data_IF_334795310654
#
_entry.id   IF_334795310654
#
_cell.length_a   1.000
_cell.length_b   1.000
_cell.length_c   1.000
_cell.angle_alpha   90.00
_cell.angle_beta   90.00
_cell.angle_gamma   90.00
#
_symmetry.space_group_name_H-M   'P 1'
#
loop_
_entity.id
_entity.type
_entity.pdbx_description
1 polymer ?
#
# COMPACT_ATOMS: atom_id res chain seq x y z
N UNK A 1 7.89 13.26 2.26
CA UNK A 1 6.75 13.39 3.06
C UNK A 1 6.94 11.42 2.97
N UNK A 2 6.37 11.04 4.26
CA UNK A 2 6.31 10.01 4.25
C UNK A 2 4.74 9.13 4.48
N UNK A 3 4.26 8.10 4.00
CA UNK A 3 2.96 7.73 4.01
C UNK A 3 3.03 6.45 5.07
N UNK A 4 1.91 6.29 5.79
CA UNK A 4 2.19 4.95 6.62
C UNK A 4 0.45 4.44 5.72
N UNK A 5 0.20 3.24 5.29
CA UNK A 5 -0.96 2.74 5.01
C UNK A 5 -1.16 1.44 6.22
N UNK A 6 -2.28 1.15 6.35
CA UNK A 6 -3.05 0.25 6.92
C UNK A 6 -4.58 -0.46 6.49
N UNK A 7 -4.38 -1.79 6.09
CA UNK A 7 -5.31 -2.16 5.76
C UNK A 7 -5.64 -4.08 5.83
N UNK A 8 -6.88 -4.37 5.78
CA UNK A 8 -6.74 -6.18 5.62
C UNK A 8 -6.81 -6.67 4.09
N UNK A 9 -6.17 -7.21 4.77
CA UNK A 9 -6.43 -8.54 3.13
C UNK A 9 -7.18 -9.65 3.08
N UNK A 10 -7.69 -10.05 2.25
CA UNK A 10 -8.93 -11.21 2.18
C UNK A 10 -8.18 -12.33 1.35
N UNK A 11 -7.05 -12.23 1.01
CA UNK A 11 -6.77 -13.29 -0.01
C UNK A 11 -5.36 -13.91 0.40
N UNK A 12 -4.77 -13.63 1.95
CA UNK A 12 -3.43 -13.82 2.36
C UNK A 12 -2.06 -12.78 2.51
N UNK A 13 -1.97 -12.99 2.98
CA UNK A 13 -0.59 -12.02 3.21
C UNK A 13 0.44 -12.61 1.98
N UNK A 14 0.94 -13.35 1.99
CA UNK A 14 1.48 -14.06 0.87
C UNK A 14 1.66 -13.25 -0.41
N UNK A 15 -0.36 -13.48 -0.58
CA UNK A 15 -0.47 -13.29 -2.03
C UNK A 15 -0.48 -11.88 -2.14
N UNK A 16 -0.81 -11.27 -1.26
CA UNK A 16 -0.95 -9.25 -1.57
C UNK A 16 0.72 -9.05 -1.55
N UNK A 17 1.50 -9.92 -0.83
CA UNK A 17 2.97 -9.59 -0.50
C UNK A 17 3.77 -10.01 -1.74
N UNK A 18 3.27 -10.73 -2.85
CA UNK A 18 3.66 -11.24 -3.93
C UNK A 18 3.32 -10.06 -5.05
N UNK A 19 2.23 -9.74 -4.79
CA UNK A 19 1.52 -8.33 -5.90
C UNK A 19 2.12 -7.27 -5.76
N UNK A 20 2.47 -6.75 -4.80
CA UNK A 20 2.77 -5.64 -3.84
C UNK A 20 4.26 -5.26 -4.81
N UNK A 21 5.35 -6.94 -4.20
CA UNK A 21 6.59 -6.98 -4.76
C UNK A 21 6.69 -6.70 -6.77
N UNK A 22 5.61 -6.90 -7.26
CA UNK A 22 5.09 -7.45 -8.45
C UNK A 22 5.34 -5.57 -9.20
N UNK A 23 4.60 -4.96 -8.40
CA UNK A 23 4.69 -3.75 -8.99
C UNK A 23 5.51 -2.55 -8.41
N UNK A 24 6.76 -2.78 -7.81
CA UNK A 24 7.89 -1.87 -7.32
C UNK A 24 8.40 -1.38 -8.63
N UNK A 25 8.40 -1.56 -10.00
CA UNK A 25 8.58 -0.98 -11.08
C UNK A 25 7.49 0.37 -11.37
N UNK A 26 6.59 0.46 -11.11
CA UNK A 26 5.59 1.29 -11.42
C UNK A 26 5.72 2.01 -10.37
N UNK A 27 6.29 1.61 -8.91
CA UNK A 27 6.48 2.68 -7.85
C UNK A 27 7.24 3.52 -7.77
N UNK A 28 8.48 2.90 -8.53
CA UNK A 28 10.01 3.33 -8.65
C UNK A 28 9.25 4.73 -9.63
N UNK A 29 8.82 4.31 -10.83
CA UNK A 29 8.24 5.18 -12.13
C UNK A 29 7.44 6.43 -11.39
N UNK A 30 6.61 6.49 -10.29
CA UNK A 30 6.09 7.37 -10.09
C UNK A 30 6.90 8.06 -8.36
N UNK A 31 8.44 8.39 -8.46
CA UNK A 31 9.02 9.05 -7.30
C UNK A 31 8.80 7.94 -6.28
N UNK A 32 7.76 6.89 -5.91
CA UNK A 32 7.11 6.44 -4.95
C UNK A 32 8.68 4.90 -4.19
N UNK A 33 9.58 5.27 -2.90
CA UNK A 33 9.96 4.65 -2.29
C UNK A 33 9.25 4.21 -1.45
N UNK A 34 9.46 2.44 -1.07
CA UNK A 34 8.98 1.75 -0.12
C UNK A 34 10.22 1.70 0.85
N UNK A 35 9.62 2.26 2.04
CA UNK A 35 10.86 2.01 3.30
C UNK A 35 10.62 0.81 4.16
N UNK A 36 9.02 0.43 4.18
CA UNK A 36 8.91 -1.04 4.96
C UNK A 36 7.93 -1.34 4.54
N UNK A 37 7.44 -2.98 5.26
CA UNK A 37 6.35 -3.16 5.14
C UNK A 37 5.98 -4.77 5.48
N UNK A 38 5.14 -4.96 5.89
CA UNK A 38 4.45 -6.27 6.93
C UNK A 38 3.21 -6.65 7.44
N UNK A 39 3.03 -7.72 7.85
CA UNK A 39 1.96 -7.22 8.98
C UNK A 39 1.87 -7.75 10.23
N UNK A 40 1.00 -7.50 11.13
CA UNK A 40 0.68 -7.42 12.59
C UNK A 40 0.92 -8.58 13.49
N UNK A 41 2.36 -8.70 14.00
CA UNK A 41 2.48 -10.02 15.07
C UNK A 41 1.10 -10.14 15.13
N UNK A 42 1.04 -11.68 15.15
CA UNK A 42 -0.61 -12.36 15.58
C UNK A 42 -1.77 -12.14 14.28
N UNK A 43 -1.26 -11.34 13.56
CA UNK A 43 -2.73 -11.51 12.16
C UNK A 43 -2.14 -10.78 11.58
N UNK A 44 -1.85 -12.28 10.57
CA UNK A 44 -1.33 -12.00 8.92
C UNK A 44 -1.97 -11.06 7.94
N UNK A 45 -3.48 -11.14 8.50
CA UNK A 45 -4.10 -10.25 7.46
C UNK A 45 -4.61 -8.72 7.73
N UNK A 46 -3.70 -8.41 8.94
CA UNK A 46 -3.40 -6.93 9.06
C UNK A 46 -2.48 -6.35 8.39
N UNK A 47 -2.40 -5.82 7.73
CA UNK A 47 -0.99 -5.47 6.74
C UNK A 47 -0.55 -3.90 6.84
N UNK A 48 0.95 -3.57 7.22
CA UNK A 48 1.24 -2.28 7.10
C UNK A 48 2.59 -2.11 5.98
N UNK A 49 2.14 -0.87 5.08
CA UNK A 49 3.27 -0.02 4.59
C UNK A 49 3.66 1.56 4.66
N UNK A 50 4.75 1.38 4.75
CA UNK A 50 5.34 2.99 4.66
C UNK A 50 6.17 3.21 3.56
N UNK A 51 6.01 4.15 2.98
CA UNK A 51 6.69 4.62 1.37
C UNK A 51 6.89 6.17 1.97
N UNK A 52 7.93 6.35 1.22
CA UNK A 52 7.93 8.00 1.06
C UNK A 52 7.67 8.52 -0.47
N UNK A 53 7.55 9.52 -0.43
CA UNK A 53 7.20 10.25 -1.83
C UNK A 53 7.27 11.84 -1.90
N UNK A 54 7.46 12.62 -3.25
CA UNK A 54 7.39 14.18 -3.30
C UNK A 54 6.19 14.43 -2.98
N UNK A 55 5.22 13.90 -2.98
CA UNK A 55 4.03 14.64 -2.75
C UNK A 55 3.09 13.43 -2.56
N UNK A 56 2.31 14.13 -2.27
CA UNK A 56 0.33 13.42 -2.38
C UNK A 56 -0.33 14.34 -2.81
N UNK A 57 -0.64 13.67 -4.26
CA UNK A 57 -1.67 14.47 -4.45
C UNK A 57 -2.97 13.61 -3.95
N UNK A 58 -4.24 13.83 -3.74
CA UNK A 58 -5.12 12.95 -3.35
C UNK A 58 -6.08 12.31 -4.52
N UNK A 59 -5.63 12.93 -6.31
CA UNK A 59 -6.03 12.32 -7.00
C UNK A 59 -4.92 11.08 -7.22
N UNK A 60 -3.67 10.87 -7.14
CA UNK A 60 -2.83 9.41 -7.04
C UNK A 60 -3.49 8.29 -6.45
N UNK A 61 -3.83 8.66 -4.97
CA UNK A 61 -4.55 7.66 -3.84
C UNK A 61 -6.06 7.07 -4.51
N UNK A 62 -6.56 8.21 -5.33
CA UNK A 62 -7.92 7.81 -6.12
C UNK A 62 -8.18 7.19 -7.21
N UNK A 63 -6.91 7.43 -8.03
CA UNK A 63 -7.13 6.80 -9.53
C UNK A 63 -7.34 5.34 -9.17
N UNK A 64 -8.21 5.17 -10.50
CA UNK A 64 -8.86 3.66 -10.83
C UNK A 64 -7.63 2.71 -11.04
N UNK A 65 -7.00 3.08 -11.39
CA UNK A 65 -5.56 1.97 -11.75
C UNK A 65 -4.68 1.74 -10.51
N UNK A 66 -5.23 2.80 -9.21
CA UNK A 66 -4.02 2.43 -8.05
C UNK A 66 -5.84 1.81 -7.21
N UNK A 67 -6.81 1.91 -7.74
CA UNK A 67 -7.95 0.80 -6.68
C UNK A 67 -7.80 -0.58 -7.54
N UNK A 68 -7.55 0.09 -8.91
CA UNK A 68 -7.83 -1.86 -9.14
C UNK A 68 -6.35 -2.64 -8.86
N UNK A 69 -5.59 -2.01 -8.72
CA UNK A 69 -3.93 -3.07 -8.08
C UNK A 69 -3.96 -3.30 -6.88
N UNK A 70 -4.87 -2.13 -6.13
CA UNK A 70 -5.25 -2.98 -4.74
C UNK A 70 -6.59 -3.96 -4.53
N UNK A 71 -7.41 -3.88 -5.30
CA UNK A 71 -8.65 -5.03 -5.59
C UNK A 71 -7.79 -6.63 -5.85
N UNK A 72 -7.12 -6.47 -7.01
CA UNK A 72 -6.30 -7.58 -7.60
C UNK A 72 -5.52 -8.30 -6.45
N UNK A 73 -4.47 -7.59 -5.89
CA UNK A 73 -3.88 -7.89 -4.66
C UNK A 73 -4.57 -8.26 -3.03
N UNK A 74 -5.91 -8.23 -3.68
CA UNK A 74 -7.12 -8.43 -2.16
C UNK A 74 -7.16 -7.64 -1.24
N UNK A 75 -6.91 -6.65 -1.50
CA UNK A 75 -6.89 -5.25 0.24
C UNK A 75 -8.56 -5.16 0.04
N UNK A 76 -9.00 -5.23 0.98
CA UNK A 76 -10.18 -4.98 1.47
C UNK A 76 -10.49 -3.17 1.78
N UNK A 77 -10.47 -2.18 0.45
CA UNK A 77 -10.66 -0.84 0.81
C UNK A 77 -11.39 -0.14 1.76
N UNK A 78 -12.28 -1.14 2.81
CA UNK A 78 -13.12 -0.46 3.95
C UNK A 78 -12.59 0.02 4.78
N UNK A 79 -11.17 -1.14 5.00
CA UNK A 79 -10.36 -1.01 6.23
C UNK A 79 -9.11 -0.18 5.66
N UNK A 80 -9.09 0.01 4.63
CA UNK A 80 -7.76 0.98 4.06
C UNK A 80 -7.67 2.24 4.84
N UNK A 81 -6.82 2.68 5.81
CA UNK A 81 -6.28 4.02 6.13
C UNK A 81 -5.27 4.15 5.81
N UNK A 82 -4.85 5.35 5.41
CA UNK A 82 -3.99 6.05 5.32
C UNK A 82 -3.50 7.70 5.96
N UNK A 83 -2.50 7.76 6.66
CA UNK A 83 -2.01 8.66 7.21
C UNK A 83 -0.15 9.09 6.46
N UNK A 84 -0.81 10.47 6.55
CA UNK A 84 0.19 11.35 5.91
C UNK A 84 1.62 11.75 6.68
N UNK A 85 2.50 11.50 6.87
CA UNK A 85 3.92 12.47 7.68
C UNK A 85 4.39 13.51 7.10
N UNK A 86 4.47 15.00 7.95
CA UNK A 86 5.10 16.13 7.39
C UNK A 86 6.37 16.17 8.36
N UNK A 87 7.23 15.97 8.09
CA UNK A 87 8.63 16.16 8.62
C UNK A 87 8.79 17.71 8.96
#
# INVERSE_FOLDING_TARGET
>A
MKVISNFEVTKGYEFWKKEFESNEAMRLKHNVRVLAYGHEKGNESNVYTVVEMNSIKDKQLKEPSMVELRENAGVNHASLRITSLVE
#
